data_IF_312135524594
#
_entry.id   IF_312135524594
#
_cell.length_a   1.000
_cell.length_b   1.000
_cell.length_c   1.000
_cell.angle_alpha   90.00
_cell.angle_beta   90.00
_cell.angle_gamma   90.00
#
_symmetry.space_group_name_H-M   'P 1'
#
loop_
_entity.id
_entity.type
_entity.pdbx_description
1 polymer ?
#
# COMPACT_ATOMS: atom_id res chain seq x y z
N UNK A 1 27.44 20.48 -13.40
CA UNK A 1 27.72 21.02 -14.49
C UNK A 1 26.56 20.72 -15.23
N UNK A 2 25.65 21.43 -15.30
CA UNK A 2 23.99 21.73 -15.79
C UNK A 2 24.01 20.88 -17.52
N UNK A 3 22.75 20.22 -17.50
CA UNK A 3 22.42 19.55 -18.76
C UNK A 3 22.65 20.53 -19.84
N UNK A 4 22.62 22.03 -19.85
CA UNK A 4 22.61 23.12 -20.78
C UNK A 4 23.81 23.04 -21.80
N UNK A 5 25.19 22.70 -20.72
CA UNK A 5 26.45 23.11 -21.52
C UNK A 5 26.74 21.79 -22.86
N UNK A 6 25.75 21.31 -22.72
CA UNK A 6 25.54 20.08 -24.07
C UNK A 6 25.12 20.74 -25.11
N UNK A 7 24.72 21.94 -25.96
CA UNK A 7 23.85 22.39 -26.53
C UNK A 7 24.52 23.92 -27.53
N UNK A 8 24.85 23.32 -28.27
CA UNK A 8 24.64 24.82 -28.87
C UNK A 8 23.94 26.22 -28.72
N UNK A 9 24.58 27.46 -29.28
CA UNK A 9 24.38 28.92 -27.91
C UNK A 9 22.89 29.16 -28.54
N UNK A 10 22.72 28.62 -30.13
CA UNK A 10 21.18 28.33 -30.90
C UNK A 10 20.12 27.43 -30.25
N UNK A 11 20.61 26.58 -29.65
CA UNK A 11 19.74 25.73 -28.66
C UNK A 11 19.58 25.74 -27.72
N UNK A 12 20.58 26.66 -26.87
CA UNK A 12 20.54 27.39 -25.55
C UNK A 12 19.38 28.50 -25.46
N UNK A 13 19.31 29.10 -26.22
CA UNK A 13 18.52 30.69 -26.82
C UNK A 13 17.14 30.14 -26.88
N UNK A 14 16.70 29.48 -27.17
CA UNK A 14 15.39 28.55 -27.49
C UNK A 14 15.07 27.78 -26.75
N UNK A 15 15.82 27.06 -25.70
CA UNK A 15 15.57 26.24 -24.55
C UNK A 15 15.24 27.57 -23.32
N UNK A 16 16.12 28.58 -23.23
CA UNK A 16 15.59 29.69 -22.30
C UNK A 16 14.35 30.46 -22.78
N UNK A 17 14.01 30.68 -23.60
CA UNK A 17 12.42 30.89 -24.06
C UNK A 17 11.54 29.94 -24.12
N UNK A 18 11.94 28.71 -24.08
CA UNK A 18 11.13 27.11 -23.97
C UNK A 18 10.53 27.89 -22.33
N UNK A 19 11.44 27.77 -21.50
CA UNK A 19 11.87 27.95 -20.13
C UNK A 19 10.83 28.78 -19.24
N UNK A 20 10.79 30.17 -20.50
CA UNK A 20 10.28 31.53 -19.74
C UNK A 20 8.49 31.72 -20.86
N UNK A 21 8.18 30.62 -21.49
CA UNK A 21 6.91 30.43 -22.09
C UNK A 21 6.27 29.34 -21.13
N UNK A 22 7.04 28.12 -21.03
CA UNK A 22 6.22 27.37 -19.30
C UNK A 22 5.68 27.69 -18.58
N UNK A 23 6.93 28.61 -18.15
CA UNK A 23 6.87 29.57 -16.64
C UNK A 23 5.48 30.57 -16.71
N UNK A 24 5.14 31.11 -17.76
CA UNK A 24 4.03 31.74 -18.33
C UNK A 24 2.73 31.18 -18.46
N UNK A 25 2.77 29.84 -18.96
CA UNK A 25 2.06 28.99 -18.71
C UNK A 25 1.19 28.06 -17.76
N UNK A 26 2.49 28.12 -16.53
CA UNK A 26 2.43 27.82 -15.20
C UNK A 26 1.50 28.89 -14.53
N UNK A 27 1.49 30.45 -15.11
CA UNK A 27 0.37 31.60 -14.38
C UNK A 27 -1.17 31.48 -14.69
N UNK A 28 -1.61 30.37 -15.92
CA UNK A 28 -2.34 30.98 -16.61
C UNK A 28 -3.62 29.91 -16.44
N UNK A 29 -3.76 28.81 -15.48
CA UNK A 29 -4.60 28.15 -15.19
C UNK A 29 -6.13 26.99 -15.87
N UNK A 30 -5.95 25.95 -16.14
CA UNK A 30 -7.23 25.45 -16.53
C UNK A 30 -6.97 24.17 -18.05
N UNK A 31 -6.37 24.74 -19.12
CA UNK A 31 -6.21 23.53 -20.22
C UNK A 31 -5.22 23.31 -20.22
N UNK A 32 -4.47 22.56 -19.77
CA UNK A 32 -2.91 22.97 -19.67
C UNK A 32 -1.94 21.24 -20.18
N UNK A 33 -2.56 20.13 -19.77
CA UNK A 33 -1.90 18.97 -20.43
C UNK A 33 -2.13 18.80 -22.01
N UNK A 34 -2.92 18.98 -22.39
CA UNK A 34 -3.29 18.90 -24.08
C UNK A 34 -2.04 20.19 -24.62
N UNK A 35 -2.26 21.26 -24.42
CA UNK A 35 -1.52 22.37 -24.77
C UNK A 35 0.27 22.05 -24.47
N UNK A 36 0.42 21.71 -23.42
CA UNK A 36 1.65 21.36 -23.32
C UNK A 36 2.62 20.57 -24.14
N UNK A 37 1.37 19.46 -24.61
CA UNK A 37 2.20 17.98 -25.39
C UNK A 37 2.28 18.75 -26.26
N UNK A 38 0.72 19.10 -27.35
CA UNK A 38 1.07 20.05 -28.37
C UNK A 38 2.15 21.03 -28.37
N UNK A 39 2.38 21.73 -27.56
CA UNK A 39 3.32 22.36 -27.74
C UNK A 39 4.90 21.97 -27.66
N UNK A 40 5.02 20.85 -26.74
CA UNK A 40 6.45 19.90 -27.23
C UNK A 40 6.42 19.24 -28.25
N UNK A 41 5.40 18.67 -29.04
CA UNK A 41 5.66 17.84 -30.13
C UNK A 41 5.85 19.26 -31.38
N UNK A 42 5.60 20.58 -31.29
CA UNK A 42 5.97 21.68 -32.59
C UNK A 42 7.41 22.05 -32.14
N UNK A 43 7.50 22.16 -31.10
CA UNK A 43 9.07 22.58 -30.53
C UNK A 43 10.04 21.41 -30.61
N UNK A 44 9.84 20.36 -30.79
CA UNK A 44 10.68 18.93 -31.37
C UNK A 44 10.74 18.91 -32.74
N UNK A 45 9.56 19.47 -33.55
CA UNK A 45 9.75 19.73 -34.98
C UNK A 45 10.86 20.65 -35.13
N UNK A 46 10.74 21.77 -34.35
CA UNK A 46 11.56 22.94 -35.07
C UNK A 46 13.12 22.83 -34.85
N UNK A 47 13.32 21.85 -33.82
CA UNK A 47 14.96 22.25 -33.43
C UNK A 47 15.62 21.18 -34.40
N UNK A 48 15.48 20.99 -35.39
CA UNK A 48 15.99 20.57 -36.89
C UNK A 48 17.16 19.80 -36.75
N UNK A 49 17.73 19.20 -35.58
CA UNK A 49 19.06 18.23 -35.27
C UNK A 49 17.86 17.20 -34.29
N UNK A 50 18.05 16.08 -34.80
CA UNK A 50 17.58 14.71 -33.81
C UNK A 50 17.98 14.93 -32.38
N UNK A 51 17.06 15.30 -31.56
CA UNK A 51 17.58 14.45 -30.12
C UNK A 51 17.21 13.15 -30.33
N UNK A 52 18.59 12.72 -29.36
CA UNK A 52 18.43 11.34 -29.10
C UNK A 52 16.94 10.76 -27.95
N UNK A 53 16.34 9.39 -28.23
CA UNK A 53 15.47 9.28 -27.62
C UNK A 53 15.46 9.45 -25.81
N UNK A 54 16.69 9.34 -25.24
CA UNK A 54 17.06 9.37 -23.81
C UNK A 54 17.05 11.32 -23.88
N UNK A 55 17.25 12.28 -24.78
CA UNK A 55 17.50 13.23 -24.54
C UNK A 55 15.83 14.20 -24.23
N UNK A 56 15.09 13.13 -25.62
CA UNK A 56 13.66 13.81 -25.50
C UNK A 56 12.82 13.30 -23.95
N UNK A 57 13.38 11.67 -23.72
CA UNK A 57 12.86 11.56 -21.91
C UNK A 57 13.49 12.22 -21.09
N UNK A 58 14.67 12.52 -21.31
CA UNK A 58 15.25 13.67 -19.58
C UNK A 58 14.48 15.27 -19.89
N UNK A 59 13.78 15.82 -21.15
CA UNK A 59 13.37 16.81 -21.32
C UNK A 59 12.20 17.03 -20.98
N UNK A 60 11.16 15.68 -21.84
CA UNK A 60 9.92 15.31 -20.35
C UNK A 60 9.87 15.13 -19.72
N UNK A 61 10.99 14.43 -18.87
CA UNK A 61 10.78 14.54 -16.94
C UNK A 61 10.96 15.90 -16.68
N UNK A 62 12.20 16.72 -17.03
CA UNK A 62 12.14 18.19 -16.71
C UNK A 62 10.63 19.30 -16.96
N UNK A 63 9.85 19.09 -18.08
CA UNK A 63 9.24 19.74 -18.32
C UNK A 63 7.88 19.10 -17.31
N UNK A 64 7.94 17.68 -17.34
CA UNK A 64 6.50 17.88 -16.37
C UNK A 64 6.77 17.94 -14.84
N UNK A 65 8.18 17.71 -14.53
CA UNK A 65 8.80 18.77 -12.95
C UNK A 65 8.19 20.08 -12.51
N UNK A 66 7.86 21.19 -14.07
CA UNK A 66 7.89 22.01 -13.86
C UNK A 66 6.42 22.25 -14.26
N UNK A 67 5.85 21.58 -14.84
CA UNK A 67 3.87 21.96 -15.39
C UNK A 67 3.12 21.02 -15.13
N UNK A 68 3.57 20.26 -13.85
CA UNK A 68 2.33 19.14 -12.85
C UNK A 68 1.71 20.53 -12.44
N UNK A 69 0.34 20.10 -12.98
CA UNK A 69 -1.06 21.27 -12.00
C UNK A 69 -0.41 20.39 -10.33
N UNK A 70 -0.14 21.15 -8.96
CA UNK A 70 -0.24 20.40 -8.05
C UNK A 70 -1.80 19.42 -7.97
N UNK A 71 -1.84 18.75 -8.12
CA UNK A 71 -2.86 17.81 -8.04
C UNK A 71 -3.54 18.08 -6.45
N UNK A 72 -2.39 18.63 -6.02
CA UNK A 72 -3.06 19.49 -4.33
C UNK A 72 -4.18 20.20 -4.54
N UNK A 73 -4.50 21.37 -5.49
CA UNK A 73 -5.63 21.81 -5.68
C UNK A 73 -6.84 21.17 -5.63
N UNK A 74 -7.23 20.74 -6.51
CA UNK A 74 -8.65 20.35 -6.57
C UNK A 74 -9.04 19.06 -5.53
N UNK A 75 -7.64 18.25 -5.12
CA UNK A 75 -7.76 17.16 -3.81
C UNK A 75 -8.11 17.91 -2.19
N UNK A 76 -7.90 19.10 -2.04
CA UNK A 76 -8.21 19.97 -0.83
C UNK A 76 -9.58 20.65 -1.19
N UNK A 77 -9.98 20.84 -2.64
CA UNK A 77 -11.47 21.94 -2.46
C UNK A 77 -12.19 20.75 -2.07
N UNK A 78 -12.28 19.04 -2.61
CA UNK A 78 -12.83 18.05 -2.29
C UNK A 78 -13.08 17.34 -0.94
N UNK A 79 -12.08 18.31 -0.42
CA UNK A 79 -11.77 17.49 1.40
C UNK A 79 -12.57 18.29 2.04
N UNK A 80 -12.37 19.91 1.72
CA UNK A 80 -12.73 21.23 2.34
C UNK A 80 -14.12 21.26 2.35
N UNK A 81 -14.68 20.50 1.12
CA UNK A 81 -16.09 20.43 0.92
C UNK A 81 -16.63 19.22 1.78
N UNK A 82 -15.92 17.77 2.36
CA UNK A 82 -16.38 17.03 2.93
C UNK A 82 -16.21 17.83 4.20
N UNK A 83 -15.14 18.13 4.46
CA UNK A 83 -15.12 18.58 6.09
C UNK A 83 -16.11 20.13 6.70
N UNK A 84 -16.60 20.29 5.54
CA UNK A 84 -17.92 21.55 5.79
C UNK A 84 -19.10 21.61 5.86
N UNK A 85 -19.11 20.01 5.35
CA UNK A 85 -20.55 19.58 5.07
C UNK A 85 -21.80 19.46 5.93
N UNK A 86 -20.69 19.05 7.51
CA UNK A 86 -21.19 18.14 8.74
C UNK A 86 -22.08 17.01 8.87
N UNK A 87 -22.19 16.57 7.52
CA UNK A 87 -22.39 15.16 7.18
C UNK A 87 -21.57 13.94 7.44
N UNK A 88 -22.05 12.37 7.89
CA UNK A 88 -21.53 11.16 7.79
C UNK A 88 -20.60 10.86 6.80
N UNK A 89 -19.33 10.83 7.18
CA UNK A 89 -18.23 10.25 5.97
C UNK A 89 -17.61 9.25 6.17
N UNK A 90 -18.00 8.35 4.56
CA UNK A 90 -17.23 6.90 4.60
C UNK A 90 -16.19 7.05 3.69
N UNK A 91 -15.40 6.41 4.53
CA UNK A 91 -13.85 6.24 4.38
C UNK A 91 -13.60 4.81 3.92
N UNK A 92 -13.36 5.14 2.11
CA UNK A 92 -13.13 4.14 1.74
C UNK A 92 -13.92 3.61 0.77
N UNK A 93 -14.81 3.01 0.01
CA UNK A 93 -14.32 1.59 0.44
C UNK A 93 -12.57 1.27 0.00
N UNK A 94 -12.31 0.13 1.05
CA UNK A 94 -11.21 -0.29 0.72
C UNK A 94 -11.02 -1.65 -0.23
N UNK A 95 -11.05 -1.93 -1.14
CA UNK A 95 -11.10 -3.24 -2.20
C UNK A 95 -9.60 -3.78 -2.19
N UNK A 96 -8.00 -2.61 -1.85
CA UNK A 96 -7.70 -3.26 -2.53
C UNK A 96 -6.23 -3.81 -1.72
N UNK A 97 -4.85 -3.95 -1.95
CA UNK A 97 -4.00 -4.60 -1.53
C UNK A 97 -3.93 -4.02 0.31
N UNK A 98 -3.25 -5.34 1.12
CA UNK A 98 -3.53 -4.87 2.22
C UNK A 98 -1.99 -3.65 2.66
N UNK A 99 -0.94 -4.17 1.85
CA UNK A 99 0.66 -3.01 1.33
C UNK A 99 0.26 -1.73 1.44
N UNK A 100 -0.91 -1.51 0.29
CA UNK A 100 -1.28 -0.29 -0.34
C UNK A 100 -1.87 0.49 1.19
N UNK A 101 -3.09 -0.62 1.98
CA UNK A 101 -3.35 -0.13 2.96
C UNK A 101 -2.61 0.42 3.96
N UNK A 102 -1.59 -0.47 4.21
CA UNK A 102 -0.85 0.02 5.57
C UNK A 102 0.06 1.33 5.28
N UNK A 103 0.83 1.16 4.33
CA UNK A 103 1.60 2.33 4.36
C UNK A 103 0.99 3.61 3.62
N UNK A 104 0.34 3.59 2.75
CA UNK A 104 -0.74 4.70 2.21
C UNK A 104 -1.57 5.00 2.85
N UNK A 105 -3.14 4.31 2.62
CA UNK A 105 -4.28 4.88 3.01
C UNK A 105 -4.57 5.20 4.19
N UNK A 106 -4.19 4.71 5.38
CA UNK A 106 -4.09 4.49 6.91
C UNK A 106 -3.13 5.70 6.52
N UNK A 107 -2.12 6.24 6.76
CA UNK A 107 -1.29 7.03 6.96
C UNK A 107 -1.81 8.66 6.23
N UNK A 108 -2.48 8.18 5.21
CA UNK A 108 -3.11 9.59 4.35
C UNK A 108 -4.45 9.90 5.26
N UNK A 109 -5.42 8.71 5.85
CA UNK A 109 -6.15 9.35 6.35
C UNK A 109 -6.35 9.43 7.60
N UNK A 110 -4.81 9.64 8.61
CA UNK A 110 -4.38 10.17 9.51
C UNK A 110 -3.94 11.53 9.46
N UNK A 111 -3.46 11.72 7.89
CA UNK A 111 -2.93 13.34 7.85
C UNK A 111 -4.45 13.96 7.76
N UNK A 112 -5.44 13.51 6.84
CA UNK A 112 -6.24 14.42 6.30
C UNK A 112 -6.94 14.25 8.13
N UNK A 113 -7.59 13.64 9.19
CA UNK A 113 -7.90 13.25 10.44
C UNK A 113 -6.96 14.75 10.64
N UNK A 114 -5.95 14.93 10.91
CA UNK A 114 -5.14 16.26 12.15
C UNK A 114 -5.20 17.44 11.05
N UNK A 115 -5.39 17.05 9.71
CA UNK A 115 -5.55 18.57 8.80
C UNK A 115 -6.45 18.94 9.08
N UNK A 116 -8.03 18.45 9.08
CA UNK A 116 -9.21 19.14 9.18
C UNK A 116 -10.21 18.68 10.37
N UNK A 117 -9.64 18.05 11.62
CA UNK A 117 -10.01 18.15 12.50
C UNK A 117 -11.40 16.80 12.43
N UNK A 118 -11.54 16.33 11.55
CA UNK A 118 -12.81 15.31 10.95
C UNK A 118 -12.91 14.74 12.33
N UNK A 119 -14.22 15.19 12.82
CA UNK A 119 -14.76 14.12 14.39
C UNK A 119 -14.80 12.91 13.91
N UNK A 120 -14.67 12.23 14.67
CA UNK A 120 -14.51 10.86 14.76
C UNK A 120 -15.96 10.17 14.62
N UNK A 121 -17.06 10.90 15.34
CA UNK A 121 -18.24 10.46 15.22
C UNK A 121 -19.16 10.86 13.89
N UNK A 122 -18.63 11.15 13.08
CA UNK A 122 -18.72 11.66 11.26
C UNK A 122 -18.32 10.30 10.46
N UNK A 123 -17.32 9.78 11.16
CA UNK A 123 -16.82 8.55 10.25
C UNK A 123 -16.99 7.51 10.50
N UNK A 124 -17.47 6.35 9.10
CA UNK A 124 -17.55 5.31 8.74
C UNK A 124 -16.95 4.58 8.10
N UNK A 125 -15.73 3.83 8.60
CA UNK A 125 -14.64 3.47 7.72
C UNK A 125 -15.38 1.96 7.16
N UNK A 126 -14.64 1.68 5.78
CA UNK A 126 -15.35 0.54 4.74
C UNK A 126 -13.82 0.32 4.46
N UNK A 127 -14.03 -0.95 4.89
CA UNK A 127 -12.47 -2.73 4.47
C UNK A 127 -12.88 -3.82 4.80
N UNK A 128 -12.28 -4.61 5.26
CA UNK A 128 -12.20 -5.92 4.98
C UNK A 128 -11.39 -6.54 5.74
N UNK A 129 -12.14 -7.85 6.61
CA UNK A 129 -10.93 -8.95 7.13
C UNK A 129 -10.97 -8.29 8.83
N UNK A 130 -11.83 -7.44 9.48
CA UNK A 130 -12.44 -6.99 10.55
C UNK A 130 -11.13 -5.66 10.88
N UNK A 131 -10.31 -5.17 10.67
CA UNK A 131 -9.19 -4.24 10.22
C UNK A 131 -10.09 -2.54 11.06
N UNK A 132 -10.50 -2.97 11.86
CA UNK A 132 -11.39 -1.57 12.88
C UNK A 132 -10.13 -1.02 13.37
N UNK A 133 -9.30 -1.78 14.15
CA UNK A 133 -8.01 -1.39 14.94
C UNK A 133 -6.73 -0.73 14.32
N UNK A 134 -6.87 -1.34 12.76
CA UNK A 134 -5.56 -0.12 11.98
C UNK A 134 -5.93 0.76 11.69
N UNK A 135 -7.41 1.36 11.92
CA UNK A 135 -8.30 2.90 11.80
C UNK A 135 -7.90 3.59 12.91
N UNK A 136 -8.02 2.72 13.78
CA UNK A 136 -8.06 3.52 15.58
C UNK A 136 -9.44 3.33 15.74
N UNK A 137 -10.64 2.47 14.98
CA UNK A 137 -12.13 2.53 15.37
C UNK A 137 -12.46 1.72 15.90
N UNK A 138 -13.65 2.21 16.97
CA UNK A 138 -14.24 0.71 17.74
C UNK A 138 -15.01 0.65 15.99
N UNK A 139 -15.24 -1.11 16.48
CA UNK A 139 -16.10 -1.90 15.61
C UNK A 139 -17.75 -1.28 15.41
N UNK A 140 -18.04 -0.31 16.23
CA UNK A 140 -19.34 0.47 15.79
C UNK A 140 -19.02 0.95 14.70
N UNK A 141 -17.90 2.03 14.12
CA UNK A 141 -17.53 2.71 13.17
C UNK A 141 -17.41 1.78 12.13
N UNK A 142 -16.81 1.11 12.02
CA UNK A 142 -16.58 -0.23 11.00
C UNK A 142 -17.42 -0.92 10.23
N UNK A 143 -17.45 -1.30 9.09
CA UNK A 143 -18.32 -1.72 8.51
C UNK A 143 -17.51 -2.85 7.91
N UNK A 144 -17.48 -4.23 7.78
CA UNK A 144 -16.49 -5.08 6.72
C UNK A 144 -17.45 -5.60 5.47
N UNK A 145 -16.94 -5.20 4.50
CA UNK A 145 -17.01 -5.83 3.33
C UNK A 145 -17.44 -7.16 2.54
N UNK A 146 -16.83 -8.12 3.85
CA UNK A 146 -16.97 -9.20 3.59
C UNK A 146 -18.30 -9.95 4.56
N UNK A 147 -19.07 -8.39 5.51
CA UNK A 147 -19.95 -8.95 5.83
C UNK A 147 -21.34 -8.81 5.27
N UNK A 148 -21.07 -7.84 3.82
CA UNK A 148 -22.11 -7.82 3.09
C UNK A 148 -21.97 -8.76 1.81
N UNK A 149 -20.56 -8.82 1.40
CA UNK A 149 -20.72 -9.67 0.36
C UNK A 149 -19.41 -11.12 0.61
N UNK A 150 -19.94 -12.03 -0.25
CA UNK A 150 -19.48 -13.34 -0.06
C UNK A 150 -17.93 -13.18 -0.94
N UNK A 151 -16.86 -13.80 0.05
CA UNK A 151 -15.34 -14.05 -0.44
C UNK A 151 -15.09 -13.90 -2.11
N UNK A 152 -16.32 -14.66 -2.55
CA UNK A 152 -16.58 -15.09 -4.05
C UNK A 152 -16.64 -14.01 -4.56
N UNK A 153 -18.00 -12.80 -4.30
CA UNK A 153 -18.45 -11.79 -5.28
C UNK A 153 -16.95 -10.55 -4.86
N UNK A 154 -16.27 -10.71 -3.62
CA UNK A 154 -15.39 -9.51 -3.66
C UNK A 154 -14.37 -9.99 -4.34
N UNK A 155 -14.15 -11.06 -4.58
CA UNK A 155 -12.29 -11.41 -5.65
C UNK A 155 -13.14 -11.71 -6.91
N UNK A 156 -14.26 -11.52 -7.52
CA UNK A 156 -14.73 -11.81 -8.74
C UNK A 156 -14.60 -10.11 -9.14
N UNK A 157 -15.60 -9.62 -8.39
CA UNK A 157 -15.47 -7.41 -8.32
C UNK A 157 -13.80 -6.89 -8.50
N UNK A 158 -12.78 -7.38 -7.67
CA UNK A 158 -11.66 -7.17 -7.77
C UNK A 158 -10.81 -7.20 -8.93
N UNK A 159 -11.02 -8.48 -9.48
CA UNK A 159 -10.34 -9.33 -10.77
C UNK A 159 -10.69 -8.71 -12.28
N UNK A 160 -12.20 -8.08 -12.21
CA UNK A 160 -12.79 -7.24 -13.01
C UNK A 160 -12.11 -5.91 -12.84
N UNK A 161 -11.84 -5.25 -11.84
CA UNK A 161 -11.69 -3.62 -11.83
C UNK A 161 -10.34 -3.66 -11.74
N UNK A 162 -9.53 -3.64 -13.05
CA UNK A 162 -8.31 -4.21 -13.82
C UNK A 162 -7.15 -3.08 -13.22
N UNK A 163 -7.81 -1.62 -12.55
CA UNK A 163 -7.88 -0.15 -12.84
C UNK A 163 -7.52 0.03 -11.46
N UNK A 164 -6.12 0.14 -10.22
CA UNK A 164 -6.64 -0.24 -9.07
C UNK A 164 -7.06 1.71 -9.04
N UNK A 165 -8.16 1.54 -8.31
CA UNK A 165 -9.04 2.74 -7.38
C UNK A 165 -8.42 4.16 -7.47
N UNK A 166 -8.16 4.31 -8.87
CA UNK A 166 -7.94 5.85 -9.20
C UNK A 166 -9.61 6.27 -9.09
N UNK A 167 -10.42 6.19 -9.49
CA UNK A 167 -11.34 6.52 -9.25
C UNK A 167 -12.84 5.42 -9.12
N UNK A 168 -13.73 5.70 -8.41
CA UNK A 168 -15.13 4.75 -7.69
C UNK A 168 -15.40 3.91 -8.78
N UNK A 169 -14.99 2.67 -8.71
CA UNK A 169 -15.99 1.34 -9.59
C UNK A 169 -17.25 1.16 -8.79
N UNK A 170 -17.36 0.02 -10.04
CA UNK A 170 -19.28 -0.19 -10.15
C UNK A 170 -19.33 -0.76 -8.75
N UNK A 171 -18.22 -1.95 -7.89
CA UNK A 171 -18.38 -2.86 -7.06
C UNK A 171 -17.72 -1.42 -6.04
N UNK A 172 -17.30 -0.74 -5.83
CA UNK A 172 -17.38 0.64 -4.49
C UNK A 172 -18.92 1.40 -5.01
N UNK A 173 -19.44 1.48 -5.64
CA UNK A 173 -20.59 2.08 -5.58
C UNK A 173 -21.52 0.99 -5.24
N UNK A 174 -21.62 0.17 -5.28
CA UNK A 174 -22.37 -0.69 -4.45
C UNK A 174 -22.15 -1.44 -2.92
N UNK A 175 -21.11 -1.57 -2.85
CA UNK A 175 -20.62 -1.63 -1.36
C UNK A 175 -21.24 -0.13 -0.85
N UNK A 176 -20.73 1.12 -1.11
CA UNK A 176 -21.29 2.30 -0.45
C UNK A 176 -22.70 2.58 -0.47
N UNK A 177 -23.80 2.38 -1.53
CA UNK A 177 -24.74 1.61 -1.33
C UNK A 177 -25.50 1.03 -0.40
N UNK A 178 -25.05 -0.64 -0.07
CA UNK A 178 -25.14 -1.63 0.64
C UNK A 178 -24.65 -1.14 2.44
N UNK A 179 -23.76 0.16 2.47
CA UNK A 179 -23.18 0.37 3.37
C UNK A 179 -24.30 1.45 3.96
N UNK A 180 -24.37 2.15 3.08
CA UNK A 180 -25.63 3.13 3.43
C UNK A 180 -27.10 2.75 4.35
N UNK A 181 -28.07 1.56 3.46
CA UNK A 181 -28.80 1.17 3.59
C UNK A 181 -28.48 -0.01 5.20
N UNK A 182 -26.95 -0.54 5.52
CA UNK A 182 -26.61 -0.93 6.68
C UNK A 182 -27.05 -0.75 7.92
N UNK A 183 -26.54 0.47 7.81
CA UNK A 183 -26.19 1.59 8.77
C UNK A 183 -27.61 2.48 8.73
N UNK A 184 -28.33 2.66 8.19
CA UNK A 184 -29.84 3.26 7.72
C UNK A 184 -29.33 4.98 8.11
N UNK A 185 -28.30 5.53 6.91
CA UNK A 185 -27.69 6.69 6.76
C UNK A 185 -28.33 7.71 5.93
N UNK A 186 -28.46 8.70 5.94
CA UNK A 186 -29.02 9.44 5.20
C UNK A 186 -28.34 10.17 3.90
N UNK A 187 -27.67 11.56 3.27
CA UNK A 187 -27.05 12.03 2.82
C UNK A 187 -25.52 11.73 3.35
N UNK A 188 -24.70 10.98 2.71
CA UNK A 188 -23.30 11.06 2.92
C UNK A 188 -22.26 11.71 2.17
N UNK A 189 -20.90 12.06 2.72
CA UNK A 189 -19.89 12.67 1.71
C UNK A 189 -19.50 11.22 1.78
N UNK A 190 -18.17 10.90 0.78
CA UNK A 190 -17.08 9.38 0.68
C UNK A 190 -16.12 10.48 0.14
N UNK A 191 -14.90 9.78 0.87
CA UNK A 191 -13.94 10.02 0.83
C UNK A 191 -12.95 8.40 0.23
N UNK A 192 -12.71 8.62 -1.04
CA UNK A 192 -12.84 7.24 -1.49
C UNK A 192 -11.08 7.44 -1.66
N UNK A 193 -10.56 6.00 -1.49
CA UNK A 193 -9.13 5.72 -1.64
C UNK A 193 -8.53 6.39 -3.10
N UNK A 194 -9.36 6.53 -4.25
CA UNK A 194 -8.66 7.60 -5.73
C UNK A 194 -8.04 8.53 -5.61
N UNK A 195 -8.38 9.50 -4.32
CA UNK A 195 -8.08 10.92 -3.75
C UNK A 195 -6.78 10.54 -3.42
N UNK A 196 -5.96 9.77 -2.32
CA UNK A 196 -4.73 9.25 -2.21
C UNK A 196 -3.93 8.75 -3.62
N UNK A 197 -4.79 7.65 -4.15
CA UNK A 197 -4.20 7.62 -5.94
C UNK A 197 -3.77 8.23 -6.27
N UNK A 198 -4.74 9.39 -7.22
CA UNK A 198 -3.91 10.59 -7.56
C UNK A 198 -3.16 11.31 -6.50
N UNK A 199 -3.00 11.91 -5.70
CA UNK A 199 -2.20 12.72 -4.96
C UNK A 199 -1.07 12.07 -4.93
N UNK A 200 -0.29 10.41 -4.96
CA UNK A 200 0.70 9.94 -5.16
C UNK A 200 1.20 9.19 -6.12
N UNK A 201 0.07 9.40 -7.21
CA UNK A 201 0.67 9.34 -8.47
C UNK A 201 1.66 9.78 -9.17
N UNK A 202 2.36 11.12 -8.92
CA UNK A 202 3.88 11.51 -9.52
C UNK A 202 4.95 11.07 -8.69
N UNK A 203 4.86 10.49 -7.08
CA UNK A 203 5.77 9.57 -6.59
C UNK A 203 5.72 7.99 -7.01
N UNK A 204 4.59 7.44 -7.52
CA UNK A 204 4.58 6.13 -8.16
C UNK A 204 5.19 5.80 -10.10
N UNK A 205 5.13 7.49 -10.48
CA UNK A 205 5.67 7.21 -11.97
C UNK A 205 6.61 7.79 -11.70
N UNK A 206 7.72 8.45 -10.46
CA UNK A 206 9.23 8.98 -10.39
C UNK A 206 9.07 9.99 -10.83
N UNK A 207 8.04 10.91 -10.75
CA UNK A 207 7.97 12.39 -11.01
C UNK A 207 8.25 13.26 -9.82
N UNK A 208 7.84 12.45 -8.65
CA UNK A 208 8.41 13.13 -7.32
C UNK A 208 9.00 12.54 -6.48
N UNK A 209 9.30 13.01 -5.34
CA UNK A 209 10.72 12.17 -4.50
C UNK A 209 9.55 11.98 -3.07
N UNK A 210 10.25 11.24 -1.95
CA UNK A 210 9.73 10.74 -0.89
C UNK A 210 8.98 12.48 0.21
N UNK A 211 9.31 13.32 -0.34
CA UNK A 211 8.46 14.72 -0.32
C UNK A 211 6.95 14.64 0.21
N UNK A 212 6.84 14.12 -0.92
CA UNK A 212 5.11 14.03 -1.66
C UNK A 212 5.03 12.88 -0.49
N UNK A 213 5.21 11.93 -0.22
CA UNK A 213 4.61 11.19 0.34
C UNK A 213 4.34 11.79 2.01
N UNK A 214 5.80 12.03 2.52
CA UNK A 214 5.84 12.87 3.88
C UNK A 214 4.84 14.08 3.98
N UNK A 215 4.62 14.66 3.06
CA UNK A 215 3.71 16.09 2.79
C UNK A 215 2.27 15.67 3.30
N UNK A 216 1.77 14.14 2.81
CA UNK A 216 0.60 13.79 2.67
C UNK A 216 0.22 12.85 3.66
N UNK A 217 0.97 12.61 4.48
CA UNK A 217 0.63 11.01 5.41
C UNK A 217 1.34 11.62 6.83
N UNK A 218 0.65 10.73 8.11
CA UNK A 218 1.27 10.46 9.41
C UNK A 218 1.28 8.85 9.47
N UNK A 219 2.42 8.19 9.09
CA UNK A 219 2.77 7.34 9.73
C UNK A 219 2.51 6.70 11.25
N UNK A 220 1.78 5.71 11.68
CA UNK A 220 1.82 5.65 13.53
C UNK A 220 1.53 3.86 13.81
N UNK A 221 2.10 3.64 14.64
CA UNK A 221 2.08 2.29 15.57
C UNK A 221 0.66 1.45 15.43
N UNK A 222 0.36 0.61 15.22
CA UNK A 222 -1.00 0.20 15.15
C UNK A 222 -1.39 -0.55 16.49
N UNK A 223 -2.81 -0.25 16.75
CA UNK A 223 -3.21 -0.87 17.97
C UNK A 223 -3.33 -2.41 18.19
N UNK A 224 -3.05 -3.41 19.43
CA UNK A 224 -3.41 -4.68 18.92
C UNK A 224 -4.92 -4.72 18.59
N UNK A 225 -5.34 -5.57 17.97
CA UNK A 225 -7.16 -6.06 17.67
C UNK A 225 -7.19 -6.75 19.04
N UNK A 226 -8.75 -6.60 19.54
CA UNK A 226 -9.29 -7.43 20.41
C UNK A 226 -9.45 -9.10 20.01
N UNK A 227 -9.47 -9.13 18.93
CA UNK A 227 -9.89 -10.33 18.20
C UNK A 227 -8.77 -11.53 18.39
N UNK A 228 -9.05 -12.37 19.23
CA UNK A 228 -8.20 -13.89 18.92
C UNK A 228 -8.64 -14.84 18.86
N UNK A 229 -7.40 -15.88 18.31
CA UNK A 229 -7.59 -17.15 17.95
C UNK A 229 -8.66 -17.81 18.88
N UNK A 230 -9.40 -18.60 18.60
CA UNK A 230 -9.68 -19.53 19.06
C UNK A 230 -9.35 -20.67 20.09
N UNK A 231 -8.13 -21.12 19.52
CA UNK A 231 -7.35 -22.20 20.80
C UNK A 231 -6.25 -20.67 21.09
N UNK A 232 -6.09 -21.34 22.41
CA UNK A 232 -4.64 -20.57 23.38
C UNK A 232 -3.30 -20.57 22.79
N UNK A 233 -2.55 -19.75 22.40
CA UNK A 233 -1.53 -19.31 21.34
C UNK A 233 -0.43 -19.85 22.56
N UNK A 234 0.76 -20.33 22.71
CA UNK A 234 1.69 -20.09 23.16
C UNK A 234 2.22 -18.86 23.64
N UNK A 235 3.11 -18.84 24.60
CA UNK A 235 3.53 -17.52 25.10
C UNK A 235 4.92 -16.76 24.06
N UNK A 236 5.13 -17.92 23.43
CA UNK A 236 6.73 -17.47 22.85
C UNK A 236 6.39 -18.59 21.69
N UNK A 237 6.29 -17.47 20.55
CA UNK A 237 6.43 -18.37 18.62
C UNK A 237 6.81 -17.47 17.85
N UNK A 238 6.87 -17.44 16.52
CA UNK A 238 6.94 -17.07 15.60
C UNK A 238 5.87 -17.34 14.50
N UNK A 239 5.19 -16.12 14.36
CA UNK A 239 4.11 -15.76 12.89
C UNK A 239 4.42 -16.01 11.66
N UNK A 240 4.64 -16.89 10.79
CA UNK A 240 4.66 -17.79 9.80
C UNK A 240 3.51 -17.41 8.84
N UNK A 241 3.83 -16.80 7.64
CA UNK A 241 2.74 -16.66 6.09
C UNK A 241 3.78 -16.45 5.21
N UNK A 242 3.49 -17.63 4.00
CA UNK A 242 4.01 -18.19 2.54
C UNK A 242 2.77 -18.14 2.10
N UNK A 243 2.84 -17.10 0.84
CA UNK A 243 2.49 -17.20 0.23
C UNK A 243 2.93 -17.10 -1.14
N UNK A 244 2.00 -17.48 -2.55
CA UNK A 244 2.65 -17.27 -3.86
C UNK A 244 2.45 -16.05 -4.85
N UNK A 245 3.37 -15.13 -4.99
CA UNK A 245 3.24 -13.68 -5.52
C UNK A 245 4.16 -13.86 -6.88
N UNK A 246 4.10 -12.61 -7.74
CA UNK A 246 5.11 -12.29 -8.58
C UNK A 246 6.64 -12.50 -7.90
N UNK A 247 6.39 -11.76 -6.71
CA UNK A 247 8.03 -11.94 -5.80
C UNK A 247 8.33 -12.93 -5.42
N UNK A 248 7.52 -13.89 -5.49
CA UNK A 248 7.81 -15.50 -4.97
C UNK A 248 6.85 -16.75 -5.53
N UNK A 249 7.21 -16.57 -6.97
CA UNK A 249 6.14 -17.85 -7.20
C UNK A 249 6.41 -19.13 -7.27
N UNK A 250 5.41 -19.71 -7.43
CA UNK A 250 5.16 -20.74 -7.18
C UNK A 250 5.74 -22.08 -7.75
N UNK A 251 7.76 -22.47 -7.86
CA UNK A 251 7.85 -23.22 -7.81
C UNK A 251 8.26 -24.07 -7.38
N UNK A 252 8.90 -25.17 -7.91
CA UNK A 252 9.51 -26.37 -6.94
C UNK A 252 10.57 -25.74 -5.54
N UNK A 253 11.64 -24.81 -6.32
CA UNK A 253 12.49 -24.19 -5.01
C UNK A 253 11.60 -24.00 -4.07
N UNK A 254 10.49 -22.48 -4.54
CA UNK A 254 10.03 -21.59 -3.55
C UNK A 254 9.20 -22.52 -2.92
N UNK A 255 8.71 -23.67 -2.90
CA UNK A 255 8.28 -24.35 -2.07
C UNK A 255 8.65 -25.43 -1.18
N UNK A 256 9.88 -25.72 -2.16
CA UNK A 256 10.96 -26.30 -1.01
C UNK A 256 11.61 -25.35 0.27
N UNK A 257 12.44 -23.68 -0.14
CA UNK A 257 12.50 -23.04 0.46
C UNK A 257 11.55 -23.03 1.56
N UNK A 258 10.13 -22.78 1.18
CA UNK A 258 9.56 -22.13 2.28
C UNK A 258 9.21 -23.29 3.23
N UNK A 259 9.39 -24.63 3.05
CA UNK A 259 9.58 -25.73 3.99
C UNK A 259 10.59 -26.13 4.43
N UNK A 260 11.67 -26.20 3.93
CA UNK A 260 13.44 -25.44 5.19
C UNK A 260 12.74 -25.24 5.86
N UNK A 261 12.31 -23.90 5.59
CA UNK A 261 12.54 -22.36 6.71
C UNK A 261 11.48 -22.81 7.68
N UNK A 262 10.36 -23.35 7.46
CA UNK A 262 9.45 -23.66 8.60
C UNK A 262 9.93 -24.81 9.09
N UNK A 263 10.60 -26.11 8.72
CA UNK A 263 11.17 -26.85 9.31
C UNK A 263 12.26 -26.32 10.24
N UNK A 264 12.83 -25.80 9.79
CA UNK A 264 14.21 -25.19 10.89
C UNK A 264 13.37 -24.27 12.09
N UNK A 265 12.76 -23.55 11.54
CA UNK A 265 11.81 -22.98 12.83
C UNK A 265 11.64 -24.06 13.65
N UNK A 266 10.51 -24.64 13.16
CA UNK A 266 9.56 -25.27 13.95
C UNK A 266 11.02 -26.62 14.90
N UNK A 267 12.07 -26.68 14.70
CA UNK A 267 12.97 -27.68 15.43
C UNK A 267 13.51 -26.49 16.78
N UNK A 268 13.60 -25.39 16.77
CA UNK A 268 13.54 -24.31 17.81
C UNK A 268 12.30 -23.43 18.33
N UNK A 269 11.34 -23.42 17.81
CA UNK A 269 10.25 -22.50 18.83
C UNK A 269 9.20 -23.10 18.38
N UNK A 270 7.65 -22.66 18.41
CA UNK A 270 6.57 -22.69 18.51
C UNK A 270 6.44 -22.26 16.92
N UNK A 271 5.71 -22.57 15.95
CA UNK A 271 5.64 -21.90 14.43
C UNK A 271 3.87 -22.12 14.62
N UNK A 272 3.54 -20.62 14.45
CA UNK A 272 1.99 -20.38 14.25
C UNK A 272 1.97 -19.96 12.94
N UNK A 273 0.94 -20.94 11.86
CA UNK A 273 1.01 -20.25 10.38
C UNK A 273 -0.50 -19.81 10.68
N UNK A 274 -0.22 -18.68 9.68
CA UNK A 274 -1.13 -17.93 9.64
C UNK A 274 -2.24 -17.73 8.12
N UNK A 275 -1.90 -19.03 7.20
CA UNK A 275 -2.91 -19.24 6.42
C UNK A 275 -4.46 -19.17 6.92
N UNK A 276 -5.79 -18.81 6.09
CA UNK A 276 -6.88 -18.88 6.21
C UNK A 276 -7.43 -19.93 5.67
N UNK A 277 -6.66 -20.94 4.83
CA UNK A 277 -7.57 -22.19 4.32
C UNK A 277 -8.74 -21.72 3.33
N UNK A 278 -9.02 -20.07 3.05
CA UNK A 278 -9.43 -19.70 1.54
C UNK A 278 -9.37 -18.63 1.23
N UNK A 279 -9.62 -18.44 0.03
CA UNK A 279 -9.14 -17.15 -0.59
C UNK A 279 -9.72 -16.19 -0.98
N UNK A 280 -9.23 -14.97 -0.55
CA UNK A 280 -9.88 -13.46 -0.57
C UNK A 280 -9.32 -12.46 -1.88
N UNK A 281 -8.02 -13.15 -1.76
CA UNK A 281 -7.26 -12.49 -2.74
C UNK A 281 -6.55 -13.24 -4.33
N UNK A 282 -5.22 -12.67 -5.15
CA UNK A 282 -4.83 -14.15 -6.24
C UNK A 282 -4.18 -14.42 -5.94
N UNK A 283 -3.32 -14.57 -4.14
CA UNK A 283 -2.23 -15.28 -3.37
C UNK A 283 -3.21 -16.45 -3.32
N UNK A 284 -1.93 -17.28 -3.89
CA UNK A 284 -2.24 -18.81 -3.39
C UNK A 284 -1.15 -19.19 -2.15
N UNK A 285 -1.82 -19.64 -0.90
CA UNK A 285 -1.04 -19.51 0.38
C UNK A 285 -0.58 -21.20 0.29
N UNK A 286 0.75 -21.02 0.89
CA UNK A 286 1.39 -22.53 1.03
C UNK A 286 0.93 -23.08 2.61
N UNK A 287 0.92 -24.02 2.39
CA UNK A 287 0.29 -25.01 3.80
C UNK A 287 1.36 -25.95 4.10
N UNK A 288 2.29 -26.20 5.17
CA UNK A 288 3.24 -27.22 5.72
C UNK A 288 2.24 -28.27 5.95
N UNK A 289 2.99 -29.81 6.00
CA UNK A 289 2.30 -30.68 6.33
C UNK A 289 2.50 -30.72 8.11
N UNK A 290 1.48 -30.90 8.46
CA UNK A 290 1.51 -31.14 10.04
C UNK A 290 2.36 -31.97 10.46
N UNK A 291 2.94 -31.05 11.65
CA UNK A 291 4.14 -31.70 12.51
C UNK A 291 4.33 -30.76 13.73
N UNK A 292 4.76 -31.60 14.82
CA UNK A 292 4.91 -31.06 16.24
C UNK A 292 5.90 -29.45 15.77
N UNK A 293 5.28 -28.81 17.12
CA UNK A 293 5.39 -27.47 16.87
C UNK A 293 5.10 -26.89 16.48
N UNK A 294 3.83 -27.04 15.05
CA UNK A 294 3.87 -25.96 14.26
C UNK A 294 1.89 -25.70 14.15
N UNK A 295 1.40 -24.74 14.56
CA UNK A 295 0.06 -24.86 14.94
C UNK A 295 -0.21 -23.61 13.50
N UNK A 296 -1.69 -24.50 12.81
CA UNK A 296 -2.41 -23.41 11.84
C UNK A 296 -3.42 -22.97 12.50
N UNK A 297 -4.27 -21.81 12.12
CA UNK A 297 -5.16 -20.79 12.60
C UNK A 297 -6.05 -20.86 11.86
N UNK A 298 -6.20 -21.23 10.60
CA UNK A 298 -7.15 -21.39 9.45
C UNK A 298 -8.06 -21.93 9.73
N UNK A 299 -8.75 -23.05 10.95
CA UNK A 299 -9.35 -23.40 11.61
C UNK A 299 -10.41 -22.89 12.03
N UNK A 300 -11.81 -22.34 11.92
CA UNK A 300 -12.33 -21.25 12.29
C UNK A 300 -12.36 -19.92 12.26
N UNK A 301 -11.35 -19.36 10.92
CA UNK A 301 -11.52 -18.80 10.66
C UNK A 301 -12.77 -18.07 9.56
N UNK A 302 -13.07 -16.46 9.45
CA UNK A 302 -13.83 -16.24 8.91
C UNK A 302 -13.40 -15.08 7.86
N UNK A 303 -14.07 -14.91 6.70
CA UNK A 303 -13.35 -13.70 5.90
C UNK A 303 -13.63 -12.37 6.63
N UNK A 304 -14.44 -12.04 7.50
CA UNK A 304 -14.88 -10.50 8.18
C UNK A 304 -13.75 -11.06 8.96
N UNK A 305 -13.55 -11.08 9.72
CA UNK A 305 -12.42 -11.66 10.70
C UNK A 305 -10.66 -12.12 10.60
N UNK A 306 -10.90 -12.36 9.43
CA UNK A 306 -9.70 -12.79 8.90
C UNK A 306 -8.11 -11.98 9.10
N UNK A 307 -8.18 -10.51 8.65
CA UNK A 307 -7.19 -9.80 8.76
C UNK A 307 -7.01 -9.54 9.90
N UNK A 308 -7.84 -9.49 10.90
CA UNK A 308 -7.80 -9.00 12.34
C UNK A 308 -6.99 -10.13 13.54
N UNK A 309 -7.72 -11.08 13.42
CA UNK A 309 -7.25 -12.36 13.65
C UNK A 309 -5.42 -12.70 13.53
N UNK A 310 -5.30 -12.38 12.40
CA UNK A 310 -4.02 -12.53 11.86
C UNK A 310 -3.08 -11.59 12.53
N UNK A 311 -3.41 -9.86 12.45
CA UNK A 311 -3.10 -8.97 13.20
C UNK A 311 -2.68 -9.42 14.50
N UNK A 312 -3.59 -9.58 15.43
CA UNK A 312 -3.57 -10.12 16.97
C UNK A 312 -2.61 -11.07 17.30
N UNK A 313 -2.75 -12.44 16.20
CA UNK A 313 -1.45 -13.50 15.93
C UNK A 313 -0.31 -12.81 15.86
N UNK A 314 0.30 -11.68 14.98
CA UNK A 314 0.88 -11.34 14.83
C UNK A 314 1.78 -9.85 15.87
N UNK A 315 0.87 -9.50 16.04
CA UNK A 315 1.21 -8.56 16.72
C UNK A 315 1.06 -8.86 18.66
N UNK A 316 1.26 -10.74 18.78
CA UNK A 316 1.65 -11.57 19.94
C UNK A 316 2.60 -11.95 19.59
N UNK A 317 3.32 -12.29 18.20
CA UNK A 317 4.18 -12.86 18.31
C UNK A 317 5.65 -12.73 18.40
N UNK A 318 7.17 -12.78 18.42
CA UNK A 318 8.38 -12.55 18.55
C UNK A 318 9.05 -12.22 17.51
N UNK A 319 8.25 -12.97 16.45
CA UNK A 319 9.20 -12.46 14.66
C UNK A 319 7.97 -12.72 14.18
N UNK A 320 7.79 -11.77 12.76
CA UNK A 320 6.95 -12.70 11.87
C UNK A 320 7.94 -12.86 9.90
N UNK A 321 7.81 -14.16 9.75
CA UNK A 321 8.84 -14.74 9.02
C UNK A 321 7.74 -15.26 7.82
N UNK A 322 7.72 -14.99 6.65
CA UNK A 322 6.99 -14.87 5.47
C UNK A 322 7.33 -14.31 3.70
N UNK A 323 6.36 -14.61 3.26
CA UNK A 323 6.58 -14.04 1.67
C UNK A 323 6.71 -12.09 1.61
N UNK A 324 7.55 -11.50 0.96
CA UNK A 324 7.77 -10.34 1.19
C UNK A 324 6.53 -9.78 0.85
N UNK A 325 5.60 -8.60 1.11
CA UNK A 325 4.18 -8.07 0.57
C UNK A 325 3.85 -7.46 1.94
N UNK A 326 2.08 -7.10 2.25
CA UNK A 326 1.72 -6.74 2.57
C UNK A 326 1.51 -7.33 4.62
N UNK A 327 1.53 -8.56 5.01
CA UNK A 327 2.06 -8.69 5.98
C UNK A 327 3.54 -8.48 6.71
N UNK A 328 4.19 -8.76 5.69
CA UNK A 328 5.61 -8.33 6.30
C UNK A 328 6.13 -6.75 6.58
N UNK A 329 5.20 -5.98 5.90
CA UNK A 329 5.03 -4.54 6.60
C UNK A 329 3.61 -4.59 7.88
N UNK A 330 2.93 -5.31 7.88
CA UNK A 330 2.15 -5.17 9.05
C UNK A 330 3.04 -5.57 10.30
N UNK A 331 3.90 -6.28 10.27
CA UNK A 331 4.46 -7.02 11.90
C UNK A 331 5.20 -5.73 12.17
N UNK A 332 6.10 -4.84 11.73
CA UNK A 332 6.67 -3.73 12.01
C UNK A 332 5.95 -2.72 12.44
N UNK A 333 4.52 -2.78 12.53
CA UNK A 333 3.84 -1.67 12.97
C UNK A 333 3.42 -2.17 14.42
N UNK A 334 3.64 -3.28 14.44
CA UNK A 334 3.25 -4.16 15.76
C UNK A 334 4.56 -3.53 16.94
N UNK A 335 5.25 -3.33 16.37
CA UNK A 335 6.76 -3.51 16.89
C UNK A 335 7.34 -5.12 17.06
N UNK A 336 6.94 -6.03 16.02
CA UNK A 336 7.58 -6.86 15.71
C UNK A 336 8.43 -7.48 14.61
N UNK A 337 9.85 -7.71 14.64
CA UNK A 337 10.44 -8.03 13.71
C UNK A 337 10.43 -8.82 12.58
N UNK A 338 10.31 -8.41 11.40
CA UNK A 338 9.79 -9.03 10.45
C UNK A 338 11.13 -9.34 9.24
N UNK A 339 11.08 -10.64 8.99
CA UNK A 339 12.20 -11.53 8.18
C UNK A 339 10.97 -11.84 6.66
N UNK A 340 11.10 -11.06 5.66
CA UNK A 340 10.39 -11.40 4.64
C UNK A 340 11.40 -11.89 2.97
N UNK A 341 10.83 -12.95 2.51
CA UNK A 341 11.58 -13.51 1.61
C UNK A 341 10.78 -13.19 0.13
N UNK A 342 11.55 -12.87 -0.62
CA UNK A 342 11.57 -12.83 -2.30
C UNK A 342 12.66 -13.67 -3.17
N UNK A 343 12.40 -14.46 -4.53
CA UNK A 343 12.81 -15.04 -5.45
C UNK A 343 12.95 -14.09 -6.50
N UNK A 344 12.16 -13.36 -6.51
CA UNK A 344 12.39 -12.04 -8.00
C UNK A 344 12.21 -10.94 -7.88
N UNK A 345 13.35 -10.15 -7.96
CA UNK A 345 12.55 -8.61 -7.70
C UNK A 345 12.26 -7.71 -8.51
N UNK A 346 10.69 -8.55 -8.30
CA UNK A 346 9.49 -7.54 -9.43
C UNK A 346 8.73 -6.64 -8.72
N UNK A 347 8.69 -6.40 -7.22
CA UNK A 347 8.37 -5.55 -6.63
C UNK A 347 9.31 -4.13 -6.70
N UNK A 348 8.70 -3.30 -6.53
CA UNK A 348 9.12 -1.38 -6.85
C UNK A 348 9.74 -1.16 -5.32
N UNK A 349 10.94 -0.90 -5.70
CA UNK A 349 11.91 -0.46 -4.52
C UNK A 349 11.04 0.81 -3.51
N UNK A 350 10.15 1.57 -4.15
CA UNK A 350 9.98 2.57 -3.47
C UNK A 350 8.86 2.04 -2.64
N UNK A 351 8.36 1.20 -2.47
CA UNK A 351 7.05 0.72 -1.18
C UNK A 351 8.21 0.34 -0.52
N UNK A 352 9.34 -0.32 -0.55
CA UNK A 352 10.09 -0.76 0.67
C UNK A 352 10.67 0.40 0.69
N UNK A 353 11.26 1.21 0.38
CA UNK A 353 12.14 2.34 0.82
C UNK A 353 10.62 3.49 1.72
N UNK A 354 9.68 3.73 1.26
CA UNK A 354 8.24 4.29 1.61
C UNK A 354 8.22 3.28 3.46
N UNK A 355 8.16 2.13 3.95
CA UNK A 355 7.90 1.31 4.24
C UNK A 355 9.18 1.88 5.67
N UNK A 356 10.46 1.53 5.11
CA UNK A 356 11.83 1.72 5.99
C UNK A 356 12.27 2.89 6.63
N UNK A 357 10.95 4.04 5.97
CA UNK A 357 11.17 5.29 6.37
C UNK A 357 10.05 5.46 7.07
N UNK A 358 8.88 5.23 7.05
CA UNK A 358 7.88 5.33 7.53
C UNK A 358 8.28 4.46 9.24
N UNK A 359 8.60 3.31 9.35
CA UNK A 359 8.90 2.58 9.98
C UNK A 359 10.09 3.31 11.23
N UNK A 360 11.11 3.97 10.22
CA UNK A 360 12.22 4.94 11.51
C UNK A 360 11.49 6.15 11.79
N UNK A 361 10.61 6.92 11.37
CA UNK A 361 9.95 8.05 11.56
C UNK A 361 8.83 7.92 13.44
N UNK A 362 8.24 6.13 13.03
CA UNK A 362 7.47 5.99 13.84
C UNK A 362 7.90 4.99 15.18
N UNK A 363 9.24 4.78 15.15
CA UNK A 363 10.02 3.68 16.07
C UNK A 363 9.27 2.54 15.62
N UNK A 364 9.08 1.88 14.76
CA UNK A 364 8.46 0.38 14.83
C UNK A 364 9.71 -0.56 14.38
N UNK A 365 9.29 -1.77 14.63
CA UNK A 365 10.85 -3.10 14.37
C UNK A 365 10.94 -2.98 12.74
N UNK A 366 12.35 -3.61 12.66
CA UNK A 366 12.76 -3.58 11.86
C UNK A 366 11.99 -4.96 10.41
N UNK A 367 12.13 -4.37 9.07
CA UNK A 367 11.83 -5.27 8.42
C UNK A 367 12.91 -5.69 7.21
N UNK A 368 13.28 -6.72 7.03
CA UNK A 368 14.44 -7.48 6.31
C UNK A 368 14.19 -8.23 5.28
N UNK A 369 13.82 -7.63 4.43
CA UNK A 369 13.70 -8.20 2.97
C UNK A 369 14.88 -9.13 2.73
N UNK A 370 15.08 -10.37 2.52
CA UNK A 370 15.83 -11.19 1.81
C UNK A 370 15.74 -11.88 0.73
N UNK A 371 16.62 -11.89 -0.39
CA UNK A 371 16.58 -12.35 -1.41
C UNK A 371 17.02 -14.26 -1.15
N UNK A 372 16.15 -15.16 -1.92
CA UNK A 372 16.71 -16.80 -1.24
C UNK A 372 17.54 -16.98 -1.69
N UNK A 373 18.44 -16.71 -2.61
CA UNK A 373 19.96 -16.97 -3.52
C UNK A 373 20.80 -16.55 -2.47
N UNK A 374 20.23 -15.63 -1.42
CA UNK A 374 21.72 -15.25 0.18
C UNK A 374 21.52 -16.72 0.69
N UNK A 375 21.61 -18.24 0.51
CA UNK A 375 21.00 -18.80 1.71
C UNK A 375 21.72 -18.54 3.14
N UNK A 376 23.49 -17.98 3.48
CA UNK A 376 24.43 -17.94 4.34
C UNK A 376 23.16 -16.84 5.34
N UNK A 377 22.72 -15.47 4.50
CA UNK A 377 21.93 -14.61 4.96
C UNK A 377 20.66 -14.78 5.52
N UNK A 378 20.02 -16.09 4.52
CA UNK A 378 18.86 -16.56 5.38
C UNK A 378 19.18 -17.39 6.61
N UNK A 379 20.38 -18.30 6.89
CA UNK A 379 20.30 -18.91 8.15
C UNK A 379 20.88 -18.02 9.12
N UNK A 380 21.56 -16.70 8.64
CA UNK A 380 21.70 -15.63 10.01
C UNK A 380 21.04 -15.31 10.53
N UNK A 381 19.89 -14.53 9.17
CA UNK A 381 18.63 -13.84 10.34
C UNK A 381 17.56 -15.18 10.65
N UNK A 382 17.45 -16.40 10.28
CA UNK A 382 16.79 -17.15 11.05
C UNK A 382 17.07 -17.35 12.26
N UNK A 383 18.38 -17.94 12.58
CA UNK A 383 19.46 -17.93 13.16
C UNK A 383 19.29 -16.45 15.07
N UNK A 384 19.43 -15.34 14.54
CA UNK A 384 19.04 -14.02 14.89
C UNK A 384 17.52 -14.21 15.65
N UNK A 385 16.21 -14.47 14.90
CA UNK A 385 15.16 -14.57 15.60
C UNK A 385 14.88 -15.39 16.82
N UNK A 386 15.64 -16.44 16.60
CA UNK A 386 15.47 -18.16 17.24
C UNK A 386 16.38 -17.96 18.84
N UNK A 387 17.35 -16.86 18.59
CA UNK A 387 18.33 -16.82 20.14
C UNK A 387 17.53 -15.70 20.79
N UNK A 388 16.71 -14.61 19.87
CA UNK A 388 16.40 -13.15 21.19
C UNK A 388 15.30 -14.03 21.83
#
# INVERSE_FOLDING_TARGET
MGIFDRFGRRTQDRLAELERAVRKLGEAGRDRATTIDAKLEELIRAVGDQPTAKDLRELRQALRGVAAPQPAQSLFESIDQIAASGRPVLIGPWTGEVGFELLYWIPFIEWLRARWQLSPDREVIVSRGGVASWYGQSADRYVDILSLFSADEFRAAVAEEKRKHRRPGAFDERVTKAVVRHRGLGDIDVLHPGLMFRAFAPYWSDEAGYALIDQFTRPRLLERSAETVRAPLPADYVAVRFYFSECFPATAENRLFARNVVSSLAERTTVVMLNPGFAVDEHADWLPDSRDRIISIGDGLTPERNLAVQSGVIAGARAFVGTYGGYSYLAPLYKVPAVAFYSRQSFKLHHLHAAQRAFSQIGAAALMPIDVAQASVVQVALGALVAA
#
